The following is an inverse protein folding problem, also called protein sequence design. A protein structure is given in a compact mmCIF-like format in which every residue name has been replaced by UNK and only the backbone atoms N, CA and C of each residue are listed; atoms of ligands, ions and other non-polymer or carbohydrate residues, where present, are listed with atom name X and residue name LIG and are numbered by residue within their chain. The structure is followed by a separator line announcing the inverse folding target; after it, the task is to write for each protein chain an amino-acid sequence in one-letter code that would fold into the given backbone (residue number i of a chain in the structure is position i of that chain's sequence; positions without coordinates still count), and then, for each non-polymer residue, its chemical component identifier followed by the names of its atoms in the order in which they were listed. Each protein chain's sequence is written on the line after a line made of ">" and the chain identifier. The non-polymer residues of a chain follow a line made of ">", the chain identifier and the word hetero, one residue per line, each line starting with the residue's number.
data_IF_740836452107
#
_entry.id   IF_740836452107
#
_cell.length_a   1.000
_cell.length_b   1.000
_cell.length_c   1.000
_cell.angle_alpha   90.00
_cell.angle_beta   90.00
_cell.angle_gamma   90.00
#
_symmetry.space_group_name_H-M   'P 1'
#
loop_
_entity.id
_entity.type
_entity.pdbx_description
1 polymer ?
#
# COMPACT_ATOMS: atom_id res chain seq x y z
N UNK A 1 43.90 22.87 17.42
CA UNK A 1 42.69 23.49 18.25
C UNK A 1 43.80 23.67 20.12
N UNK A 2 43.69 24.95 20.10
CA UNK A 2 44.49 25.79 21.22
C UNK A 2 43.73 25.68 23.17
N UNK A 3 44.29 25.73 23.69
CA UNK A 3 42.97 25.50 25.05
C UNK A 3 44.55 26.20 26.05
N UNK A 4 43.43 27.09 26.81
CA UNK A 4 44.46 28.36 28.07
C UNK A 4 43.00 28.28 29.08
N UNK A 5 43.86 28.17 30.07
CA UNK A 5 42.89 28.10 31.40
C UNK A 5 43.21 30.06 31.53
N UNK A 6 42.19 30.52 32.67
CA UNK A 6 41.92 32.10 32.95
C UNK A 6 41.49 32.02 34.22
N UNK A 7 41.20 32.75 35.32
CA UNK A 7 41.01 32.66 36.63
C UNK A 7 39.78 33.50 36.96
N UNK A 8 40.00 34.74 35.92
CA UNK A 8 38.41 35.72 35.74
C UNK A 8 38.05 35.80 35.07
N UNK A 9 36.73 36.11 34.46
CA UNK A 9 36.20 36.60 33.51
C UNK A 9 36.53 37.93 33.03
N UNK A 10 37.42 38.74 33.62
CA UNK A 10 37.83 39.84 33.26
C UNK A 10 39.35 39.81 32.24
N UNK A 11 39.86 38.27 32.24
CA UNK A 11 41.16 37.99 31.57
C UNK A 11 40.53 37.27 29.96
N UNK A 12 39.07 36.85 30.05
CA UNK A 12 38.79 36.57 28.18
C UNK A 12 39.00 37.53 27.55
N UNK A 13 39.31 37.00 26.34
CA UNK A 13 39.44 37.88 24.98
C UNK A 13 38.50 38.56 24.67
N UNK A 14 38.29 39.65 23.68
CA UNK A 14 37.32 40.52 23.35
C UNK A 14 36.54 39.31 22.44
N UNK A 15 37.50 38.50 21.78
CA UNK A 15 37.20 37.48 20.24
C UNK A 15 36.18 36.06 20.98
N UNK A 16 35.85 36.19 22.25
CA UNK A 16 34.73 35.40 22.62
C UNK A 16 33.84 34.92 22.22
N UNK A 17 33.26 34.38 21.35
CA UNK A 17 31.50 34.07 20.64
C UNK A 17 30.86 33.78 21.78
N UNK A 18 31.09 33.27 22.55
CA UNK A 18 29.75 33.29 23.83
C UNK A 18 30.36 33.97 24.56
N UNK A 19 29.95 35.09 25.37
CA UNK A 19 29.67 35.27 26.99
C UNK A 19 29.63 34.27 28.20
N UNK A 20 30.70 34.42 29.01
CA UNK A 20 30.38 33.42 30.00
C UNK A 20 29.94 34.04 31.63
N UNK A 21 29.10 33.52 32.13
CA UNK A 21 28.99 34.30 33.11
C UNK A 21 29.22 33.01 34.57
N UNK A 22 29.92 33.32 35.27
CA UNK A 22 30.33 32.23 36.35
C UNK A 22 31.86 32.64 36.66
N UNK A 23 32.10 31.72 38.22
CA UNK A 23 33.24 32.08 39.08
C UNK A 23 34.14 30.85 39.00
N UNK A 24 35.59 31.27 38.85
CA UNK A 24 36.50 30.02 39.08
C UNK A 24 37.30 29.83 37.80
N UNK A 25 37.91 28.91 37.85
CA UNK A 25 38.97 28.50 36.79
C UNK A 25 38.34 28.41 35.25
N UNK A 26 38.12 29.69 34.27
CA UNK A 26 37.88 29.20 32.77
C UNK A 26 38.83 28.59 31.68
N UNK A 27 37.92 27.44 31.44
CA UNK A 27 39.07 26.83 30.23
C UNK A 27 38.25 27.48 28.91
N UNK A 28 39.48 27.99 27.90
CA UNK A 28 38.84 28.70 27.14
C UNK A 28 39.23 27.51 25.70
N UNK A 29 38.84 27.18 24.32
CA UNK A 29 38.99 26.27 23.38
C UNK A 29 38.88 27.27 22.33
N UNK A 30 40.33 27.15 21.48
CA UNK A 30 40.33 28.12 20.07
C UNK A 30 40.72 27.17 19.14
N UNK A 31 39.65 27.71 18.31
CA UNK A 31 39.89 26.68 16.94
C UNK A 31 40.19 27.18 16.00
N UNK A 32 41.45 27.54 15.51
CA UNK A 32 42.34 28.81 14.90
C UNK A 32 41.99 30.06 14.85
N UNK A 33 41.85 30.95 14.46
CA UNK A 33 41.29 32.39 14.65
C UNK A 33 39.99 32.67 14.49
N UNK A 34 39.16 31.60 13.88
CA UNK A 34 37.90 31.92 13.68
C UNK A 34 36.58 31.56 15.10
N UNK A 35 36.93 31.06 16.28
CA UNK A 35 35.86 30.46 17.09
C UNK A 35 37.00 30.43 18.24
N UNK A 36 36.63 31.24 19.58
CA UNK A 36 37.27 31.50 20.52
C UNK A 36 35.71 30.91 21.99
N UNK A 37 35.99 30.12 22.46
CA UNK A 37 34.77 29.96 23.06
C UNK A 37 34.79 28.69 24.11
N UNK A 38 34.26 29.02 25.47
CA UNK A 38 34.53 28.90 26.94
C UNK A 38 33.97 27.28 26.96
N UNK A 39 34.65 26.28 27.22
CA UNK A 39 34.56 24.85 26.75
C UNK A 39 34.92 23.74 27.59
N UNK A 40 34.44 23.37 28.05
CA UNK A 40 34.89 21.97 29.31
C UNK A 40 34.64 20.32 28.66
N UNK A 41 34.83 20.24 27.75
CA UNK A 41 34.34 19.53 26.71
C UNK A 41 35.75 19.06 26.07
N UNK A 42 35.73 17.47 25.79
CA UNK A 42 36.80 16.76 24.73
C UNK A 42 36.91 17.06 23.36
N UNK A 43 38.64 17.72 23.02
CA UNK A 43 38.46 17.78 22.14
C UNK A 43 39.57 17.78 21.13
N UNK A 44 39.18 17.33 19.57
CA UNK A 44 40.85 17.38 19.17
C UNK A 44 41.69 17.95 19.10
N UNK A 45 43.16 17.11 19.01
CA UNK A 45 44.34 18.42 18.94
C UNK A 45 44.60 18.93 17.67
N UNK A 46 44.08 19.02 16.79
CA UNK A 46 43.78 19.27 15.52
C UNK A 46 42.34 18.97 14.46
N UNK A 47 41.81 20.36 14.02
CA UNK A 47 40.81 20.52 13.04
C UNK A 47 40.92 19.16 12.34
N UNK A 48 41.88 18.59 11.25
CA UNK A 48 41.73 17.93 10.53
C UNK A 48 41.22 16.21 11.14
N UNK A 49 41.73 16.21 12.24
CA UNK A 49 41.02 15.21 13.13
C UNK A 49 39.52 14.54 13.20
N UNK A 50 38.90 15.75 13.06
CA UNK A 50 37.47 15.60 12.80
C UNK A 50 36.81 15.11 11.58
N UNK A 51 37.86 15.09 10.40
CA UNK A 51 37.47 14.49 9.08
C UNK A 51 36.38 14.99 8.70
N UNK A 52 35.81 14.30 7.98
CA UNK A 52 34.51 14.80 6.81
C UNK A 52 33.21 15.19 7.57
N UNK A 53 32.84 15.91 7.49
CA UNK A 53 31.27 16.67 8.04
C UNK A 53 30.53 16.33 7.01
N UNK A 54 28.78 16.07 7.70
CA UNK A 54 28.31 15.22 6.67
C UNK A 54 26.68 16.00 7.51
N UNK A 55 26.22 17.28 6.64
CA UNK A 55 25.14 17.70 6.99
C UNK A 55 24.12 16.61 6.61
N UNK A 56 22.78 16.38 7.60
CA UNK A 56 21.96 15.04 7.63
C UNK A 56 20.57 15.81 7.04
N UNK A 57 20.43 17.09 7.76
CA UNK A 57 19.50 17.71 7.93
C UNK A 57 19.13 19.37 8.21
N UNK A 58 18.69 20.41 7.55
CA UNK A 58 18.50 21.26 8.29
C UNK A 58 17.04 22.08 8.09
N UNK A 59 16.84 22.46 9.49
CA UNK A 59 14.95 22.78 9.76
C UNK A 59 15.75 24.31 10.08
N UNK A 60 14.50 24.88 9.47
CA UNK A 60 14.14 26.09 10.10
C UNK A 60 13.03 26.66 11.60
N UNK A 61 14.10 26.88 12.45
CA UNK A 61 13.38 27.58 13.30
C UNK A 61 12.92 29.46 13.83
N UNK A 62 12.45 29.50 15.13
CA UNK A 62 12.31 30.76 14.86
C UNK A 62 13.41 31.90 14.54
N UNK A 63 14.09 31.71 15.36
CA UNK A 63 15.48 32.28 15.47
C UNK A 63 16.39 31.85 15.11
N UNK A 64 16.69 30.90 13.69
CA UNK A 64 17.52 30.67 12.86
C UNK A 64 17.41 29.20 12.29
N UNK A 65 18.39 28.06 11.87
CA UNK A 65 18.38 27.40 11.42
C UNK A 65 19.21 26.59 12.18
N UNK A 66 18.42 25.16 12.31
CA UNK A 66 18.85 24.05 13.50
C UNK A 66 19.30 23.24 12.56
N UNK A 67 21.17 22.68 12.24
CA UNK A 67 21.74 21.73 11.32
C UNK A 67 21.73 20.66 12.26
N UNK A 68 21.60 19.38 11.35
CA UNK A 68 21.41 18.15 12.15
C UNK A 68 23.11 17.63 10.96
N UNK A 69 24.01 17.11 11.75
CA UNK A 69 24.95 16.50 11.30
C UNK A 69 26.30 15.83 12.08
N UNK A 70 26.65 14.54 11.40
CA UNK A 70 27.46 13.71 11.77
C UNK A 70 29.05 14.08 11.31
N UNK A 71 29.85 13.19 12.01
CA UNK A 71 31.43 14.06 11.69
C UNK A 71 32.19 12.28 11.11
N UNK A 72 33.21 12.43 11.13
CA UNK A 72 34.38 11.67 10.61
C UNK A 72 33.92 9.87 10.56
N UNK A 73 34.00 8.61 11.12
CA UNK A 73 33.54 7.25 10.56
C UNK A 73 32.30 7.61 10.66
N UNK A 74 31.28 8.46 11.92
CA UNK A 74 29.56 8.31 11.77
C UNK A 74 29.51 8.79 10.40
N UNK A 75 29.90 9.73 9.62
CA UNK A 75 29.82 10.34 8.15
C UNK A 75 29.78 9.17 7.54
N UNK A 76 31.31 8.59 7.25
CA UNK A 76 31.57 7.40 6.30
C UNK A 76 30.88 6.24 6.95
N UNK A 77 30.29 6.08 7.58
CA UNK A 77 28.95 4.62 8.01
C UNK A 77 27.67 4.90 7.51
N UNK A 78 27.33 6.43 8.04
CA UNK A 78 26.30 6.54 7.24
C UNK A 78 26.21 7.04 5.52
N UNK A 79 27.53 7.16 4.73
CA UNK A 79 27.65 6.88 3.38
C UNK A 79 27.57 5.33 2.81
N UNK A 80 28.12 4.55 4.13
CA UNK A 80 28.57 3.12 3.17
C UNK A 80 26.83 2.49 3.57
N UNK A 81 26.18 2.81 4.61
CA UNK A 81 24.85 2.14 4.79
C UNK A 81 23.99 2.71 3.52
N UNK A 82 23.88 3.88 2.96
CA UNK A 82 22.94 4.64 1.77
C UNK A 82 23.55 3.91 0.54
N UNK A 83 25.34 4.18 0.28
CA UNK A 83 25.77 2.74 -0.86
C UNK A 83 25.81 2.11 -0.93
N UNK A 84 25.30 1.44 -0.10
CA UNK A 84 25.38 -0.15 0.06
C UNK A 84 23.22 -0.80 -0.27
N UNK A 85 22.31 0.40 0.53
CA UNK A 85 21.45 -0.28 -0.07
C UNK A 85 20.98 0.67 -1.61
N UNK A 86 21.56 1.48 -1.58
CA UNK A 86 21.16 2.00 -3.58
C UNK A 86 21.87 0.91 -3.83
N UNK A 87 22.76 0.54 -4.65
CA UNK A 87 23.23 -0.71 -4.42
C UNK A 87 22.05 -1.74 -4.94
N UNK A 88 21.75 -2.07 -3.73
CA UNK A 88 20.84 -2.92 -3.68
C UNK A 88 19.61 -3.17 -4.17
N UNK A 89 19.41 -1.94 -4.81
CA UNK A 89 17.52 -1.74 -5.26
C UNK A 89 18.35 -1.41 -6.56
N UNK A 90 19.33 -1.42 -7.12
CA UNK A 90 19.71 -1.23 -8.24
C UNK A 90 20.39 -2.53 -8.89
N UNK A 91 20.45 -3.46 -7.68
CA UNK A 91 20.55 -4.95 -8.30
C UNK A 91 19.10 -5.45 -8.78
N UNK A 92 18.23 -5.21 -7.58
CA UNK A 92 17.40 -5.71 -7.68
C UNK A 92 16.39 -5.09 -8.78
N UNK A 93 16.70 -3.84 -9.22
CA UNK A 93 15.46 -3.21 -10.12
C UNK A 93 16.56 -3.76 -11.74
N UNK A 94 17.56 -4.26 -11.78
CA UNK A 94 18.50 -4.63 -13.01
C UNK A 94 18.89 -3.38 -13.46
N UNK A 95 19.40 -2.10 -12.54
CA UNK A 95 19.41 -0.75 -13.63
C UNK A 95 21.04 -0.22 -12.49
N UNK A 96 21.33 0.71 -13.14
CA UNK A 96 22.64 1.56 -12.43
C UNK A 96 22.36 2.40 -10.99
N UNK A 97 22.78 2.52 -10.30
CA UNK A 97 22.32 3.34 -8.91
C UNK A 97 22.03 4.79 -9.03
N UNK A 98 22.49 5.18 -10.35
CA UNK A 98 22.04 6.68 -10.60
C UNK A 98 20.41 6.58 -11.25
N UNK A 99 20.59 5.31 -12.11
CA UNK A 99 19.25 5.17 -12.61
C UNK A 99 17.78 4.72 -11.85
N UNK A 100 17.83 4.66 -10.11
CA UNK A 100 17.06 3.62 -9.89
C UNK A 100 15.67 4.39 -9.75
N UNK A 101 15.94 5.81 -9.59
CA UNK A 101 14.59 6.65 -9.87
C UNK A 101 14.31 6.82 -10.91
N UNK A 102 14.63 6.66 -12.22
CA UNK A 102 14.01 6.71 -13.55
C UNK A 102 13.36 5.10 -13.42
N UNK A 103 14.25 4.20 -13.79
CA UNK A 103 13.48 2.57 -13.34
C UNK A 103 11.88 2.47 -12.41
N UNK A 104 12.04 2.99 -11.21
CA UNK A 104 10.88 3.18 -10.92
C UNK A 104 9.99 3.93 -11.20
N UNK A 105 10.09 5.01 -11.65
CA UNK A 105 8.76 5.64 -12.36
C UNK A 105 8.62 4.92 -13.91
N UNK A 106 9.46 4.60 -14.59
CA UNK A 106 8.82 3.55 -15.84
C UNK A 106 8.01 2.49 -15.16
N UNK A 107 8.71 1.92 -13.83
CA UNK A 107 8.00 0.49 -13.53
C UNK A 107 6.43 1.15 -13.03
N UNK A 108 6.10 2.37 -12.55
CA UNK A 108 5.05 3.12 -12.65
C UNK A 108 4.08 3.08 -13.75
N UNK A 109 4.41 3.48 -14.34
CA UNK A 109 4.17 3.67 -15.51
C UNK A 109 3.53 2.04 -16.28
N UNK A 110 4.30 1.34 -16.52
CA UNK A 110 4.18 -0.08 -16.84
C UNK A 110 3.00 -0.83 -16.10
N UNK A 111 2.93 -0.44 -14.24
CA UNK A 111 2.11 -0.82 -13.73
C UNK A 111 0.64 -0.48 -13.91
N UNK A 112 0.51 0.84 -14.42
CA UNK A 112 -0.68 1.83 -14.63
C UNK A 112 -1.21 1.53 -15.71
N UNK A 113 0.09 1.39 -17.33
CA UNK A 113 -0.74 0.79 -18.54
C UNK A 113 -1.27 -0.69 -18.27
N UNK A 114 -0.35 -1.68 -17.49
CA UNK A 114 -0.92 -3.29 -17.39
C UNK A 114 -2.27 -3.24 -16.47
N UNK A 115 -2.87 -2.28 -15.51
CA UNK A 115 -4.07 -2.17 -15.14
C UNK A 115 -4.95 -1.95 -15.98
N UNK A 116 -4.33 -1.00 -16.73
CA UNK A 116 -5.20 -0.46 -17.77
C UNK A 116 -5.75 -1.20 -18.77
N UNK A 117 -4.93 -2.09 -19.66
CA UNK A 117 -5.17 -3.09 -20.20
C UNK A 117 -5.90 -4.32 -19.64
N UNK A 118 -5.34 -4.75 -18.50
CA UNK A 118 -6.32 -5.94 -17.72
C UNK A 118 -7.74 -5.57 -17.48
N UNK A 119 -8.70 -4.30 -17.39
CA UNK A 119 -9.57 -3.51 -16.64
C UNK A 119 -10.35 -3.69 -18.01
N UNK A 120 -9.61 -3.28 -19.54
CA UNK A 120 -10.20 -3.55 -20.59
C UNK A 120 -10.67 -4.83 -21.12
N UNK A 121 -9.26 -6.12 -20.87
CA UNK A 121 -9.25 -7.36 -21.10
C UNK A 121 -10.54 -8.07 -20.49
N UNK A 122 -10.93 -7.49 -19.13
CA UNK A 122 -11.61 -7.87 -18.34
C UNK A 122 -13.19 -7.43 -18.22
N UNK A 123 -12.84 -6.24 -19.14
CA UNK A 123 -14.76 -5.48 -19.36
C UNK A 123 -15.33 -6.08 -20.80
N UNK A 124 -14.32 -6.43 -21.85
CA UNK A 124 -14.25 -7.47 -23.37
C UNK A 124 -14.99 -8.49 -22.55
N UNK A 125 -14.12 -9.50 -21.75
CA UNK A 125 -14.17 -10.57 -21.42
C UNK A 125 -15.52 -11.37 -21.01
N UNK A 126 -16.16 -9.83 -19.98
CA UNK A 126 -17.81 -9.87 -19.39
C UNK A 126 -18.73 -9.95 -20.28
N UNK A 127 -18.00 -8.86 -21.27
CA UNK A 127 -19.03 -9.07 -22.56
C UNK A 127 -19.64 -10.11 -23.49
N UNK A 128 -18.63 -10.72 -23.37
CA UNK A 128 -18.26 -11.80 -24.58
C UNK A 128 -19.00 -13.10 -23.35
N UNK A 129 -18.52 -13.03 -22.35
CA UNK A 129 -19.54 -14.27 -21.37
C UNK A 129 -20.84 -13.90 -21.10
N UNK A 130 -21.14 -12.75 -21.14
CA UNK A 130 -22.44 -12.56 -21.18
C UNK A 130 -23.37 -12.73 -21.98
N UNK A 131 -22.92 -12.21 -23.58
CA UNK A 131 -23.50 -12.82 -24.79
C UNK A 131 -23.32 -14.50 -24.39
N UNK A 132 -22.53 -15.07 -24.77
CA UNK A 132 -22.24 -16.83 -24.39
C UNK A 132 -23.72 -17.27 -23.68
N UNK A 133 -23.77 -17.19 -22.86
CA UNK A 133 -24.30 -17.78 -21.46
C UNK A 133 -26.10 -16.85 -21.67
N UNK A 134 -26.18 -15.88 -22.16
CA UNK A 134 -27.73 -15.23 -22.32
C UNK A 134 -28.05 -16.30 -23.62
N UNK A 135 -27.27 -16.40 -24.86
CA UNK A 135 -27.62 -17.46 -25.38
C UNK A 135 -27.55 -18.91 -25.00
N UNK A 136 -27.30 -19.31 -23.95
CA UNK A 136 -27.68 -20.47 -23.76
C UNK A 136 -28.21 -20.96 -22.32
N UNK A 137 -29.04 -19.53 -21.72
CA UNK A 137 -30.14 -19.32 -21.22
C UNK A 137 -31.25 -19.55 -21.91
N UNK A 138 -30.78 -19.28 -23.29
CA UNK A 138 -32.67 -18.78 -23.96
C UNK A 138 -32.67 -20.53 -25.12
N UNK A 139 -31.32 -21.53 -25.48
CA UNK A 139 -31.43 -22.39 -25.84
C UNK A 139 -31.74 -23.86 -24.99
N UNK A 140 -31.50 -23.33 -23.60
CA UNK A 140 -31.89 -24.57 -22.79
C UNK A 140 -33.00 -24.27 -22.19
N UNK A 141 -33.88 -25.58 -21.74
CA UNK A 141 -35.20 -25.56 -21.33
C UNK A 141 -34.82 -25.16 -19.49
N UNK A 142 -33.95 -25.27 -19.39
CA UNK A 142 -33.60 -25.09 -17.39
C UNK A 142 -34.22 -24.04 -16.93
N UNK A 143 -34.54 -23.81 -15.80
CA UNK A 143 -35.28 -22.81 -14.45
C UNK A 143 -34.86 -21.69 -14.61
N UNK A 144 -33.09 -22.32 -14.68
CA UNK A 144 -32.21 -21.08 -14.12
C UNK A 144 -30.76 -21.24 -14.42
N UNK A 145 -30.14 -20.36 -15.17
CA UNK A 145 -28.47 -20.19 -15.28
C UNK A 145 -27.70 -20.40 -14.53
N UNK A 146 -26.97 -21.42 -14.12
CA UNK A 146 -26.08 -21.75 -13.10
C UNK A 146 -24.64 -21.89 -13.74
N UNK A 147 -23.72 -20.59 -13.11
CA UNK A 147 -21.92 -20.49 -13.76
C UNK A 147 -21.38 -20.40 -12.43
N UNK A 148 -20.55 -21.03 -12.85
CA UNK A 148 -19.07 -20.54 -11.81
C UNK A 148 -17.72 -19.82 -12.82
N UNK A 149 -17.55 -18.75 -11.85
CA UNK A 149 -16.09 -18.07 -12.21
C UNK A 149 -15.34 -18.57 -11.28
N UNK A 150 -13.89 -18.34 -11.98
CA UNK A 150 -12.57 -17.80 -11.18
C UNK A 150 -12.65 -17.22 -10.22
N UNK A 151 -11.97 -17.38 -8.48
CA UNK A 151 -11.72 -16.28 -7.55
C UNK A 151 -11.11 -15.26 -7.73
N UNK A 152 -10.55 -14.81 -8.95
CA UNK A 152 -9.74 -13.54 -9.53
C UNK A 152 -11.12 -12.63 -9.92
N UNK A 153 -12.42 -12.95 -10.33
CA UNK A 153 -13.48 -12.55 -10.96
C UNK A 153 -14.74 -12.69 -10.03
N UNK A 154 -14.41 -12.82 -7.83
CA UNK A 154 -15.22 -12.53 -7.43
C UNK A 154 -16.12 -11.00 -7.68
N UNK A 155 -15.05 -9.65 -8.15
CA UNK A 155 -15.90 -8.69 -8.18
C UNK A 155 -16.90 -8.43 -9.39
N UNK A 156 -16.67 -9.42 -9.99
CA UNK A 156 -17.82 -9.23 -11.05
C UNK A 156 -19.29 -9.66 -11.31
N UNK A 157 -19.03 -10.74 -10.37
CA UNK A 157 -20.45 -11.74 -9.84
C UNK A 157 -21.62 -10.60 -10.13
N UNK A 158 -21.84 -9.89 -9.61
CA UNK A 158 -23.10 -8.83 -8.96
C UNK A 158 -23.20 -8.17 -10.47
N UNK A 159 -22.02 -7.75 -10.98
CA UNK A 159 -22.12 -6.56 -12.46
C UNK A 159 -22.92 -7.78 -13.24
N UNK A 160 -21.87 -8.72 -13.79
CA UNK A 160 -22.41 -9.59 -14.31
C UNK A 160 -23.84 -10.19 -14.35
N UNK A 161 -24.53 -10.67 -12.89
CA UNK A 161 -25.64 -11.13 -12.80
C UNK A 161 -26.78 -10.00 -13.74
N UNK A 162 -26.26 -8.55 -12.91
CA UNK A 162 -27.18 -7.73 -13.72
C UNK A 162 -27.35 -7.43 -14.81
N UNK A 163 -26.35 -8.21 -15.69
CA UNK A 163 -26.22 -7.56 -17.02
C UNK A 163 -26.99 -9.06 -17.53
N UNK A 164 -26.29 -10.12 -17.11
CA UNK A 164 -26.88 -11.64 -17.73
C UNK A 164 -28.52 -11.44 -17.65
N UNK A 165 -29.26 -10.42 -16.58
CA UNK A 165 -30.61 -10.61 -16.40
C UNK A 165 -31.51 -9.84 -17.10
N UNK A 166 -30.53 -8.53 -17.66
CA UNK A 166 -31.43 -7.61 -18.97
C UNK A 166 -31.56 -8.49 -20.34
N UNK A 167 -30.90 -9.79 -20.18
CA UNK A 167 -30.66 -10.66 -21.67
C UNK A 167 -31.28 -11.99 -21.37
N UNK A 168 -31.24 -12.77 -20.30
CA UNK A 168 -31.38 -14.01 -19.46
C UNK A 168 -32.81 -13.69 -19.31
N UNK A 169 -33.66 -15.18 -20.39
CA UNK A 169 -35.29 -14.88 -19.83
C UNK A 169 -35.10 -15.85 -18.49
N UNK A 170 -34.46 -16.42 -17.95
CA UNK A 170 -34.25 -17.39 -16.67
C UNK A 170 -33.58 -16.26 -15.18
N UNK A 171 -33.84 -16.44 -13.94
CA UNK A 171 -33.25 -16.40 -12.63
C UNK A 171 -31.67 -16.65 -13.29
N UNK A 172 -30.23 -15.94 -12.70
CA UNK A 172 -28.80 -16.49 -12.84
C UNK A 172 -28.51 -17.06 -11.25
N UNK A 173 -27.38 -17.84 -11.36
CA UNK A 173 -27.06 -18.15 -9.87
C UNK A 173 -25.74 -18.41 -10.80
N UNK A 174 -24.48 -17.01 -9.94
CA UNK A 174 -23.43 -17.23 -10.13
C UNK A 174 -22.48 -17.60 -8.85
N UNK A 175 -21.53 -18.80 -9.30
CA UNK A 175 -20.23 -18.89 -7.84
C UNK A 175 -19.02 -18.56 -8.13
N UNK A 176 -18.55 -18.40 -7.11
CA UNK A 176 -17.01 -18.53 -6.76
C UNK A 176 -16.34 -18.79 -5.65
N UNK A 177 -15.58 -20.09 -5.62
CA UNK A 177 -14.62 -20.89 -5.06
C UNK A 177 -13.73 -20.03 -4.54
N UNK A 178 -13.33 -19.73 -3.43
CA UNK A 178 -12.54 -19.35 -2.74
C UNK A 178 -11.84 -20.39 -1.84
N UNK A 179 -10.26 -20.80 -0.71
CA UNK A 179 -10.04 -21.45 -0.63
C UNK A 179 -11.01 -22.28 0.91
N UNK A 180 -11.32 -21.25 1.17
CA UNK A 180 -12.25 -21.64 2.51
C UNK A 180 -14.32 -21.73 2.40
N UNK A 181 -14.74 -20.71 1.61
CA UNK A 181 -15.99 -20.93 1.56
C UNK A 181 -16.53 -20.50 -0.15
N UNK A 182 -17.78 -21.05 -0.18
CA UNK A 182 -18.08 -20.68 -2.04
C UNK A 182 -18.92 -19.79 -1.50
N UNK A 183 -18.37 -18.46 -2.74
CA UNK A 183 -19.55 -17.61 -2.55
C UNK A 183 -20.80 -17.64 -3.53
N UNK A 184 -21.99 -17.17 -3.67
CA UNK A 184 -22.71 -17.19 -4.80
C UNK A 184 -23.32 -16.10 -4.48
N UNK A 185 -24.14 -15.61 -5.60
CA UNK A 185 -24.92 -14.35 -6.44
C UNK A 185 -26.10 -15.16 -6.97
N UNK A 186 -27.44 -14.77 -6.49
CA UNK A 186 -28.72 -14.84 -7.04
C UNK A 186 -29.08 -13.64 -7.57
N UNK A 187 -29.88 -13.99 -9.00
CA UNK A 187 -30.33 -12.83 -9.41
C UNK A 187 -31.46 -13.61 -10.12
N UNK A 188 -32.82 -12.41 -9.97
CA UNK A 188 -33.82 -12.75 -10.80
C UNK A 188 -34.16 -10.85 -11.30
N UNK A 189 -35.02 -11.30 -12.56
CA UNK A 189 -35.57 -10.36 -13.40
C UNK A 189 -36.61 -9.45 -12.77
N UNK A 190 -36.58 -8.12 -12.47
CA UNK A 190 -37.99 -7.70 -12.18
C UNK A 190 -39.17 -8.01 -12.91
N UNK A 191 -39.34 -8.18 -13.86
CA UNK A 191 -40.45 -8.90 -15.12
C UNK A 191 -40.65 -10.23 -14.19
N UNK A 192 -40.00 -11.00 -13.35
CA UNK A 192 -40.07 -12.52 -13.15
C UNK A 192 -41.21 -12.58 -12.29
N UNK A 193 -41.47 -11.50 -11.31
CA UNK A 193 -42.72 -11.77 -10.03
C UNK A 193 -41.74 -11.87 -9.20
N UNK A 194 -40.83 -12.97 -9.17
CA UNK A 194 -39.70 -13.42 -8.00
C UNK A 194 -38.88 -12.41 -7.06
N UNK A 195 -38.48 -12.86 -6.30
CA UNK A 195 -37.90 -11.84 -5.50
C UNK A 195 -36.58 -12.78 -4.68
N UNK A 196 -35.16 -12.50 -5.26
CA UNK A 196 -33.77 -12.75 -4.82
C UNK A 196 -33.31 -12.79 -3.30
N UNK A 197 -33.57 -12.09 -2.85
CA UNK A 197 -33.30 -12.15 -1.41
C UNK A 197 -34.41 -12.80 -0.83
N UNK A 198 -35.65 -12.92 -0.81
CA UNK A 198 -36.90 -13.81 -0.31
C UNK A 198 -36.40 -15.53 -0.51
N UNK A 199 -36.10 -15.84 -1.73
CA UNK A 199 -35.47 -17.23 -2.18
C UNK A 199 -34.08 -17.45 -1.87
N UNK A 200 -33.12 -16.70 -1.93
CA UNK A 200 -31.59 -16.78 -1.40
C UNK A 200 -31.64 -17.16 0.51
N UNK A 201 -32.24 -16.38 0.84
CA UNK A 201 -32.08 -16.20 2.30
C UNK A 201 -32.34 -17.73 3.23
N UNK A 202 -33.54 -18.22 2.79
CA UNK A 202 -34.10 -19.48 3.13
C UNK A 202 -33.45 -20.88 2.68
N UNK A 203 -32.84 -20.43 1.41
CA UNK A 203 -31.89 -21.27 0.80
C UNK A 203 -30.66 -21.68 1.78
N UNK A 204 -30.02 -20.31 2.06
CA UNK A 204 -28.98 -20.57 2.71
C UNK A 204 -28.78 -20.76 4.12
N UNK A 205 -30.30 -20.30 4.34
CA UNK A 205 -30.42 -21.23 6.57
C UNK A 205 -30.10 -22.74 6.48
N UNK A 206 -31.48 -23.16 5.32
CA UNK A 206 -30.83 -24.85 5.02
C UNK A 206 -30.04 -25.55 5.05
N UNK A 207 -29.09 -24.95 3.68
CA UNK A 207 -27.71 -25.27 3.42
C UNK A 207 -26.68 -25.51 4.61
N UNK A 208 -26.86 -24.14 5.35
CA UNK A 208 -25.95 -24.20 6.34
C UNK A 208 -24.65 -22.87 6.23
N UNK A 209 -25.61 -21.97 4.69
CA UNK A 209 -24.94 -20.48 4.30
C UNK A 209 -25.10 -19.76 5.07
N UNK A 210 -24.51 -18.27 4.56
CA UNK A 210 -25.32 -16.78 5.30
C UNK A 210 -25.42 -16.00 4.09
N UNK A 211 -26.28 -15.28 3.94
CA UNK A 211 -26.36 -13.86 3.06
C UNK A 211 -27.89 -13.48 3.20
N UNK A 212 -28.12 -12.56 1.91
CA UNK A 212 -29.39 -12.02 1.88
C UNK A 212 -28.88 -11.12 0.43
N UNK A 213 -29.99 -10.33 0.85
CA UNK A 213 -29.88 -9.16 -0.69
C UNK A 213 -31.79 -8.59 -0.79
N UNK A 214 -31.32 -8.09 -1.61
CA UNK A 214 -32.46 -7.30 -2.31
C UNK A 214 -33.63 -7.86 -3.22
N UNK A 215 -34.55 -7.39 -4.23
CA UNK A 215 -35.64 -8.13 -4.41
C UNK A 215 -34.90 -8.83 -5.88
N UNK A 216 -34.07 -7.63 -6.83
CA UNK A 216 -33.15 -8.71 -7.62
C UNK A 216 -32.12 -9.04 -7.85
N UNK A 217 -31.19 -9.06 -6.42
CA UNK A 217 -29.96 -9.54 -6.26
C UNK A 217 -30.10 -9.70 -5.03
N UNK A 218 -29.20 -11.01 -4.51
CA UNK A 218 -28.86 -11.33 -3.27
C UNK A 218 -27.86 -12.08 -3.71
N UNK A 219 -26.92 -12.01 -2.13
CA UNK A 219 -25.94 -12.67 -2.20
C UNK A 219 -25.42 -13.93 -1.16
N UNK A 220 -24.73 -14.73 -0.99
CA UNK A 220 -24.34 -15.79 0.06
C UNK A 220 -22.98 -15.85 -0.02
N UNK A 221 -22.56 -16.68 1.11
CA UNK A 221 -21.43 -17.62 1.48
C UNK A 221 -21.81 -18.58 1.79
N UNK A 222 -21.25 -20.44 1.48
CA UNK A 222 -21.14 -20.99 2.08
C UNK A 222 -20.65 -22.53 1.91
N UNK A 223 -20.67 -23.30 2.47
CA UNK A 223 -19.43 -24.67 2.37
C UNK A 223 -19.40 -25.28 0.57
N UNK A 224 -18.07 -24.96 0.33
CA UNK A 224 -17.82 -25.46 -0.93
C UNK A 224 -18.67 -26.92 -1.71
N UNK A 225 -18.79 -27.61 -0.35
CA UNK A 225 -19.77 -28.93 -0.41
C UNK A 225 -20.87 -28.89 -0.69
N UNK A 226 -21.64 -27.86 -0.41
CA UNK A 226 -22.75 -27.50 -1.01
C UNK A 226 -23.40 -26.85 -1.84
N UNK A 227 -22.79 -26.51 -2.71
CA UNK A 227 -23.42 -25.99 -3.79
C UNK A 227 -24.12 -26.60 -4.48
N UNK A 228 -24.51 -27.53 -4.65
CA UNK A 228 -25.47 -28.53 -5.16
C UNK A 228 -26.66 -28.53 -4.93
N UNK A 229 -26.68 -28.72 -3.16
CA UNK A 229 -27.71 -28.71 -2.49
C UNK A 229 -28.64 -27.18 -2.53
N UNK A 230 -27.41 -26.17 -2.53
CA UNK A 230 -28.51 -24.30 -2.92
C UNK A 230 -29.00 -24.31 -4.33
N UNK A 231 -28.38 -25.03 -5.19
CA UNK A 231 -28.59 -25.19 -6.84
C UNK A 231 -30.21 -25.81 -6.91
N UNK A 232 -29.99 -26.95 -6.22
CA UNK A 232 -31.75 -27.97 -6.59
C UNK A 232 -32.48 -27.13 -5.56
N UNK A 233 -32.25 -26.48 -4.66
CA UNK A 233 -32.95 -25.88 -3.59
C UNK A 233 -33.54 -24.87 -4.20
N UNK A 234 -33.12 -24.18 -4.75
CA UNK A 234 -33.43 -23.35 -5.90
C UNK A 234 -34.34 -23.41 -7.10
N UNK A 235 -33.64 -24.20 -7.58
CA UNK A 235 -34.87 -24.94 -8.88
C UNK A 235 -36.11 -25.57 -8.48
N UNK A 236 -36.32 -25.86 -7.14
CA UNK A 236 -37.81 -26.44 -6.48
C UNK A 236 -38.27 -25.45 -6.18
N UNK A 237 -37.70 -24.42 -6.27
CA UNK A 237 -38.85 -22.60 -5.48
C UNK A 237 -39.11 -22.26 -6.74
N UNK A 238 -38.38 -22.16 -7.82
CA UNK A 238 -38.35 -21.46 -9.04
C UNK A 238 -39.87 -21.67 -9.71
#
# INVERSE_FOLDING_TARGET
>A
VRQSWHKDVSELPESIRKSFEGEGDIRLISIGEFDVNPCCGTHCERSGQVGVIKVLKLEKNKNGTRVEFVCGRRALQDYRARHEELGRLARDLTTDALDVRNRVEALRGEHKETRARLEKADKELRQLLTQAWAEEARKESSSMLVKELDASRQSWMSPLASELLKRSPVPVLLFVADQENLRAVFGVSEASGLHAGKLMKPALEEVGGRGGGGPTLAQGMLPPEKRDALTEWLETHL
#
